data_IF_757290343946
#
_entry.id   IF_757290343946
#
_cell.length_a   1.000
_cell.length_b   1.000
_cell.length_c   1.000
_cell.angle_alpha   90.00
_cell.angle_beta   90.00
_cell.angle_gamma   90.00
#
_symmetry.space_group_name_H-M   'P 1'
#
loop_
_entity.id
_entity.type
_entity.pdbx_description
1 polymer ?
#
# COMPACT_ATOMS: atom_id res chain seq x y z
N UNK A 1 -13.04 -0.41 -9.38
CA UNK A 1 -11.65 -1.05 -9.55
C UNK A 1 -10.84 -1.50 -8.38
N UNK A 2 -9.95 -2.35 -8.59
CA UNK A 2 -9.59 -3.76 -7.61
C UNK A 2 -8.09 -2.92 -7.31
N UNK A 3 -8.12 -3.02 -6.29
CA UNK A 3 -6.74 -2.88 -5.51
C UNK A 3 -5.55 -3.82 -5.37
N UNK A 4 -4.27 -3.86 -5.79
CA UNK A 4 -3.70 -4.45 -5.31
C UNK A 4 -1.58 -4.25 -4.48
N UNK A 5 -1.31 -4.56 -4.53
CA UNK A 5 0.30 -4.76 -3.68
C UNK A 5 1.05 -5.19 -5.13
N UNK A 6 2.28 -4.34 -5.51
CA UNK A 6 3.21 -4.78 -6.12
C UNK A 6 4.20 -4.51 -5.09
N UNK A 7 5.31 -5.66 -5.71
CA UNK A 7 7.06 -6.04 -5.35
C UNK A 7 7.54 -6.82 -6.35
N UNK A 8 8.34 -6.12 -6.56
CA UNK A 8 9.16 -6.50 -8.11
C UNK A 8 7.87 -6.70 -9.38
N UNK A 9 8.20 -7.97 -9.85
CA UNK A 9 7.01 -8.79 -10.75
C UNK A 9 6.24 -9.43 -10.15
N UNK A 10 5.87 -9.52 -8.93
CA UNK A 10 4.56 -9.90 -8.42
C UNK A 10 3.21 -8.77 -7.58
N UNK A 11 2.50 -8.94 -8.15
CA UNK A 11 1.13 -8.66 -8.11
C UNK A 11 0.16 -9.63 -7.29
N UNK A 12 -0.15 -8.97 -5.96
CA UNK A 12 -1.50 -9.60 -5.35
C UNK A 12 -2.38 -8.68 -5.10
N UNK A 13 -3.41 -9.13 -5.19
CA UNK A 13 -4.89 -8.57 -5.54
C UNK A 13 -5.52 -8.73 -3.50
N UNK A 14 -6.04 -7.55 -3.55
CA UNK A 14 -6.70 -7.03 -2.01
C UNK A 14 -7.95 -7.11 -2.10
N UNK A 15 -8.83 -7.36 -3.33
CA UNK A 15 -9.90 -8.20 -3.78
C UNK A 15 -11.31 -6.98 -3.21
N UNK A 16 -10.69 -6.12 -3.48
CA UNK A 16 -11.42 -5.12 -2.86
C UNK A 16 -11.64 -3.63 -3.71
N UNK A 17 -12.37 -2.91 -3.77
CA UNK A 17 -12.60 -1.82 -4.79
C UNK A 17 -12.07 -0.53 -4.18
N UNK A 18 -11.28 0.20 -5.23
CA UNK A 18 -10.95 1.28 -4.39
C UNK A 18 -11.42 2.28 -3.43
N UNK A 19 -12.24 2.78 -3.75
CA UNK A 19 -13.31 3.55 -2.73
C UNK A 19 -13.71 2.91 -1.14
N UNK A 20 -13.42 1.82 -0.95
CA UNK A 20 -13.21 0.75 0.11
C UNK A 20 -11.76 0.89 0.77
N UNK A 21 -11.16 0.63 -0.38
CA UNK A 21 -9.64 1.24 0.54
C UNK A 21 -9.08 2.57 1.07
N UNK A 22 -9.49 3.22 0.14
CA UNK A 22 -9.22 4.58 0.46
C UNK A 22 -10.19 5.37 1.67
N UNK A 23 -11.21 4.45 1.95
CA UNK A 23 -11.86 4.57 3.13
C UNK A 23 -11.16 4.27 4.67
N UNK A 24 -10.81 2.89 4.16
CA UNK A 24 -9.69 2.59 5.14
C UNK A 24 -8.49 3.03 5.22
N UNK A 25 -7.68 3.67 4.06
CA UNK A 25 -6.59 4.41 4.49
C UNK A 25 -7.31 5.51 5.50
N UNK A 26 -7.98 6.91 4.99
CA UNK A 26 -8.49 7.57 6.12
C UNK A 26 -8.82 7.17 7.36
N UNK A 27 -9.30 6.05 7.73
CA UNK A 27 -9.82 5.71 8.73
C UNK A 27 -8.30 5.44 9.80
N UNK A 28 -7.36 4.89 9.01
CA UNK A 28 -6.27 3.98 9.78
C UNK A 28 -5.55 5.26 9.85
N UNK A 29 -5.68 6.69 9.01
CA UNK A 29 -4.52 7.89 8.98
C UNK A 29 -4.96 8.91 10.22
N UNK A 30 -6.36 8.65 10.38
CA UNK A 30 -6.95 9.46 11.36
C UNK A 30 -7.11 8.71 13.08
N UNK A 31 -6.89 7.82 13.12
CA UNK A 31 -6.62 6.39 14.01
C UNK A 31 -5.35 7.11 14.52
N UNK A 32 -4.55 7.11 13.90
CA UNK A 32 -3.00 7.18 14.20
C UNK A 32 -2.62 8.68 14.09
N UNK A 33 -3.03 9.79 14.02
CA UNK A 33 -2.83 11.60 13.93
C UNK A 33 -1.72 11.48 14.59
N UNK A 34 -1.63 11.25 15.49
CA UNK A 34 -1.09 11.73 16.84
C UNK A 34 -0.04 11.22 17.09
N UNK A 35 0.16 10.00 16.16
CA UNK A 35 1.67 8.97 15.93
C UNK A 35 2.43 9.60 14.88
N UNK A 36 3.54 10.81 14.82
CA UNK A 36 3.68 10.74 13.79
C UNK A 36 4.57 9.83 12.58
N UNK A 37 5.18 8.87 13.78
CA UNK A 37 5.87 7.55 13.19
C UNK A 37 4.62 6.72 11.92
N UNK A 38 3.40 6.80 13.04
CA UNK A 38 2.61 5.70 12.42
C UNK A 38 2.10 6.41 10.91
N UNK A 39 2.04 7.82 11.16
CA UNK A 39 1.40 8.74 10.17
C UNK A 39 2.27 8.39 8.78
N UNK A 40 3.11 8.46 9.03
CA UNK A 40 4.00 8.23 7.78
C UNK A 40 4.25 6.97 7.17
N UNK A 41 4.22 6.10 7.85
CA UNK A 41 4.42 3.96 7.47
C UNK A 41 3.05 4.32 6.98
N UNK A 42 2.21 4.72 7.48
CA UNK A 42 0.80 4.65 6.83
C UNK A 42 0.40 5.37 5.38
N UNK A 43 1.38 7.01 5.85
CA UNK A 43 1.10 7.74 4.48
C UNK A 43 2.02 7.08 3.19
N UNK A 44 2.71 6.43 3.21
CA UNK A 44 3.83 5.70 2.54
C UNK A 44 3.48 4.24 2.46
N UNK A 45 2.63 3.58 2.50
CA UNK A 45 1.75 2.34 2.46
C UNK A 45 0.81 2.44 1.20
N UNK A 46 0.34 3.37 1.38
CA UNK A 46 -1.36 3.94 0.79
C UNK A 46 -0.54 4.72 -0.55
N UNK A 47 0.00 5.57 0.04
CA UNK A 47 0.15 6.96 -1.29
C UNK A 47 1.17 6.13 -2.21
N UNK A 48 2.63 6.40 -1.27
CA UNK A 48 4.07 5.83 -2.42
C UNK A 48 4.47 4.64 -2.22
N UNK A 49 5.54 4.16 -1.59
CA UNK A 49 5.90 2.78 -1.64
C UNK A 49 7.21 2.48 -0.53
N UNK A 50 7.07 1.34 0.19
CA UNK A 50 8.30 0.96 0.97
C UNK A 50 8.95 0.21 0.87
N UNK A 51 9.72 0.85 1.45
CA UNK A 51 11.64 -0.18 1.44
C UNK A 51 11.21 -1.08 2.16
N UNK A 52 12.17 -2.59 2.35
CA UNK A 52 12.21 -3.50 3.53
C UNK A 52 11.67 -3.21 4.47
N UNK A 53 12.37 -2.19 5.68
CA UNK A 53 12.78 -1.67 6.47
C UNK A 53 11.24 -1.47 6.77
N UNK A 54 10.16 -0.37 6.07
CA UNK A 54 9.25 0.25 6.37
C UNK A 54 7.87 -1.00 6.04
N UNK A 55 8.62 -1.88 5.01
CA UNK A 55 7.63 -3.06 5.29
C UNK A 55 7.51 -3.45 6.30
N UNK A 56 8.37 -3.91 7.43
CA UNK A 56 8.82 -4.66 8.28
C UNK A 56 8.12 -3.82 9.58
N UNK A 57 7.90 -2.47 9.43
CA UNK A 57 7.52 -1.34 10.29
C UNK A 57 5.81 -1.25 10.12
N UNK A 58 5.46 -1.19 8.74
CA UNK A 58 3.86 -1.31 8.12
C UNK A 58 3.05 -2.58 8.73
N UNK A 59 4.14 -3.80 8.92
CA UNK A 59 3.32 -5.17 9.27
C UNK A 59 2.82 -4.56 10.70
N UNK A 60 3.81 -4.27 11.42
CA UNK A 60 4.09 -4.31 12.97
C UNK A 60 3.21 -3.14 13.31
N UNK A 61 3.22 -1.87 12.89
CA UNK A 61 1.90 -0.60 12.90
C UNK A 61 0.86 -1.68 12.65
N UNK A 62 0.25 -1.65 11.26
CA UNK A 62 -0.78 -2.28 11.35
C UNK A 62 -1.37 -3.51 12.42
N UNK A 63 -0.69 -4.58 12.21
CA UNK A 63 -0.50 -5.12 13.58
C UNK A 63 -1.00 -5.04 14.84
N UNK A 64 -0.23 -3.95 15.49
CA UNK A 64 -0.52 -2.96 16.60
C UNK A 64 -1.64 -2.53 16.65
N UNK A 65 -2.11 -1.55 15.60
CA UNK A 65 -3.69 -0.91 15.21
C UNK A 65 -4.50 -2.22 15.35
N UNK A 66 -4.97 -3.11 14.68
CA UNK A 66 -5.40 -4.46 15.04
C UNK A 66 -6.07 -4.77 16.51
N UNK A 67 -4.89 -4.98 17.67
CA UNK A 67 -4.45 -5.16 18.74
C UNK A 67 -5.58 -4.16 19.68
N UNK A 68 -4.96 -3.12 19.34
CA UNK A 68 -5.02 -1.71 20.50
C UNK A 68 -6.66 -1.15 19.84
N UNK A 69 -6.84 -1.34 19.13
CA UNK A 69 -8.00 -0.82 18.72
C UNK A 69 -9.50 -1.80 17.83
N UNK A 70 -9.80 -3.30 18.31
CA UNK A 70 -10.24 -4.33 18.02
C UNK A 70 -11.32 -3.69 18.21
N UNK A 71 -12.13 -3.21 19.38
CA UNK A 71 -13.37 -2.19 19.27
C UNK A 71 -13.87 -1.42 18.62
N UNK A 72 -12.62 -0.64 18.01
CA UNK A 72 -13.23 0.57 17.22
C UNK A 72 -13.00 0.14 15.42
N UNK A 73 -12.31 -0.42 15.46
CA UNK A 73 -12.25 -1.27 13.89
C UNK A 73 -13.67 -2.22 13.64
N UNK A 74 -13.93 -2.21 12.54
CA UNK A 74 -14.95 -3.08 12.17
C UNK A 74 -14.95 -4.04 11.69
N UNK A 75 -15.28 -5.61 11.66
CA UNK A 75 -14.71 -6.53 10.99
C UNK A 75 -14.46 -6.29 9.70
N UNK A 76 -14.98 -5.49 8.66
CA UNK A 76 -14.67 -5.79 7.41
C UNK A 76 -13.22 -5.03 7.55
N UNK A 77 -12.98 -4.02 8.11
CA UNK A 77 -11.62 -3.31 7.95
C UNK A 77 -10.64 -4.07 8.77
N UNK A 78 -11.12 -4.63 9.50
CA UNK A 78 -10.48 -5.99 10.50
C UNK A 78 -9.35 -6.99 9.59
N UNK A 79 -10.53 -7.81 8.58
CA UNK A 79 -10.21 -8.39 7.61
C UNK A 79 -9.04 -8.14 6.23
N UNK A 80 -9.62 -6.74 6.00
CA UNK A 80 -8.79 -5.93 4.75
C UNK A 80 -7.25 -5.69 5.05
N UNK A 81 -7.20 -5.33 6.92
CA UNK A 81 -5.92 -4.75 7.03
C UNK A 81 -5.13 -6.19 7.65
N UNK A 82 -5.77 -7.35 7.99
CA UNK A 82 -5.40 -8.68 7.87
C UNK A 82 -4.51 -9.37 6.82
N UNK A 83 -5.96 -8.90 5.60
CA UNK A 83 -5.11 -9.51 4.28
C UNK A 83 -4.12 -8.47 3.54
N UNK A 84 -4.28 -7.31 3.88
CA UNK A 84 -2.96 -6.27 4.13
C UNK A 84 -1.74 -6.48 4.76
N UNK A 85 -1.31 -7.32 5.82
CA UNK A 85 -0.28 -7.82 6.60
C UNK A 85 0.21 -8.68 5.76
N UNK A 86 -0.51 -9.94 5.75
CA UNK A 86 -0.07 -11.42 5.03
C UNK A 86 0.30 -11.01 3.65
N UNK A 87 -0.26 -10.53 2.91
CA UNK A 87 0.09 -9.96 1.47
C UNK A 87 1.39 -8.92 1.69
N UNK A 88 1.78 -7.96 2.61
CA UNK A 88 3.16 -7.60 2.86
C UNK A 88 4.48 -8.63 3.37
N UNK A 89 3.89 -9.19 4.17
CA UNK A 89 4.78 -10.66 4.32
C UNK A 89 5.76 -11.50 3.53
N UNK A 90 4.37 -11.98 2.92
CA UNK A 90 5.22 -12.53 1.37
C UNK A 90 5.65 -11.86 0.93
N UNK A 91 5.62 -10.29 0.15
CA UNK A 91 5.95 -9.72 -0.62
C UNK A 91 7.19 -9.16 0.68
N UNK A 92 7.75 -9.18 1.51
CA UNK A 92 8.82 -8.74 2.34
C UNK A 92 10.25 -9.90 1.75
N UNK A 93 9.34 -11.30 2.22
CA UNK A 93 10.38 -12.28 1.98
C UNK A 93 10.91 -12.26 1.09
N UNK A 94 10.13 -11.88 -0.29
CA UNK A 94 10.35 -12.04 -1.94
C UNK A 94 11.51 -10.67 -1.82
N UNK A 95 11.20 -9.39 -1.49
CA UNK A 95 12.08 -8.88 -1.34
C UNK A 95 13.38 -8.74 -0.74
N UNK A 96 13.74 -9.45 0.24
CA UNK A 96 14.42 -9.87 1.21
C UNK A 96 15.52 -11.39 0.45
N UNK A 97 14.71 -12.28 -0.67
CA UNK A 97 15.40 -13.27 -1.48
C UNK A 97 16.20 -12.56 -2.36
N UNK A 98 14.99 -11.42 -3.27
CA UNK A 98 15.82 -10.73 -4.33
C UNK A 98 17.20 -10.06 -3.89
N UNK A 99 17.50 -9.59 -2.75
CA UNK A 99 18.57 -8.44 -2.22
C UNK A 99 19.70 -9.65 -1.89
N UNK A 100 19.57 -10.95 -1.42
CA UNK A 100 20.58 -11.58 -0.87
C UNK A 100 20.86 -12.35 -2.27
N UNK A 101 19.91 -12.73 -3.03
CA UNK A 101 20.56 -13.91 -3.99
C UNK A 101 21.08 -13.20 -5.21
N UNK A 102 20.54 -11.82 -5.53
CA UNK A 102 20.80 -10.70 -6.42
C UNK A 102 20.73 -9.59 -6.50
N UNK A 103 21.63 -9.26 -5.48
CA UNK A 103 21.92 -7.44 -4.78
C UNK A 103 20.64 -6.59 -5.97
N UNK A 104 19.43 -7.24 -5.54
CA UNK A 104 18.41 -6.35 -6.21
C UNK A 104 17.65 -5.87 -5.05
N UNK A 105 17.49 -4.23 -4.99
CA UNK A 105 16.85 -3.92 -4.20
C UNK A 105 15.52 -3.52 -4.89
N UNK A 106 14.35 -3.71 -3.97
CA UNK A 106 12.98 -3.87 -4.49
C UNK A 106 12.12 -3.07 -3.78
N UNK A 107 10.59 -2.57 -3.61
CA UNK A 107 10.15 -1.56 -3.27
C UNK A 107 8.33 -2.53 -3.13
N UNK A 108 7.62 -2.23 -2.05
CA UNK A 108 6.76 -2.66 -2.58
C UNK A 108 5.34 -1.28 -2.46
N UNK A 109 4.29 -1.01 -3.34
CA UNK A 109 3.68 0.09 -3.70
C UNK A 109 2.36 -0.88 -3.86
N UNK A 110 0.96 0.18 -3.62
CA UNK A 110 -0.34 -0.12 -3.68
C UNK A 110 -0.67 0.23 -5.25
N UNK A 111 -1.01 -0.48 -6.17
CA UNK A 111 -1.61 0.14 -7.53
C UNK A 111 -3.10 -0.72 -7.61
N UNK A 112 -3.64 0.16 -9.01
CA UNK A 112 -4.88 -0.70 -9.50
C UNK A 112 -4.13 -1.98 -10.32
N UNK A 113 -5.10 -2.95 -9.66
CA UNK A 113 -4.98 -4.52 -10.29
C UNK A 113 -5.53 -4.56 -11.59
N UNK A 114 -6.51 -3.91 -11.97
CA UNK A 114 -7.12 -4.26 -13.66
C UNK A 114 -6.16 -4.13 -14.86
N UNK A 115 -6.75 -4.29 -15.51
CA UNK A 115 -5.73 -4.47 -16.72
C UNK A 115 -6.75 -3.35 -17.79
N UNK A 116 -6.40 -2.32 -18.23
CA UNK A 116 -4.64 -2.43 -18.82
C UNK A 116 -4.11 -1.34 -17.29
N UNK A 117 -4.33 -0.75 -16.37
CA UNK A 117 -4.06 0.09 -15.26
C UNK A 117 -3.27 -0.29 -14.78
N UNK A 118 -3.31 -1.66 -14.12
CA UNK A 118 -2.06 -2.28 -13.32
C UNK A 118 -0.71 -1.81 -14.18
N UNK A 119 -0.33 -2.39 -15.56
CA UNK A 119 0.98 -1.88 -16.28
C UNK A 119 0.72 -0.38 -16.29
N UNK A 120 0.35 0.44 -16.46
CA UNK A 120 0.40 1.90 -16.34
C UNK A 120 1.36 2.39 -15.16
N UNK A 121 0.18 1.86 -13.78
CA UNK A 121 0.72 1.64 -12.21
C UNK A 121 2.16 1.17 -12.36
N UNK A 122 2.66 0.09 -12.69
CA UNK A 122 4.33 -0.82 -13.26
C UNK A 122 5.25 -0.22 -13.82
N UNK A 123 4.73 0.95 -14.44
CA UNK A 123 5.80 2.18 -15.42
C UNK A 123 6.37 3.15 -15.15
N UNK A 124 4.77 3.19 -13.82
CA UNK A 124 5.89 4.37 -13.25
C UNK A 124 6.93 4.74 -12.35
N UNK A 125 7.30 5.73 -12.29
CA UNK A 125 9.24 5.86 -11.90
C UNK A 125 8.98 6.09 -10.24
N UNK A 126 10.05 5.68 -9.45
CA UNK A 126 9.82 6.15 -7.91
C UNK A 126 9.59 7.98 -7.64
N UNK A 127 10.51 8.35 -8.16
CA UNK A 127 10.52 9.53 -8.19
C UNK A 127 9.21 10.33 -8.77
N UNK A 128 8.39 9.71 -9.21
CA UNK A 128 6.87 10.69 -9.29
C UNK A 128 6.44 10.29 -7.81
N UNK A 129 6.17 9.12 -7.35
CA UNK A 129 5.76 9.11 -6.00
C UNK A 129 6.42 9.83 -4.56
N UNK A 130 7.96 9.93 -5.03
CA UNK A 130 8.28 10.85 -3.76
C UNK A 130 8.19 12.37 -3.93
N UNK A 131 7.52 12.87 -5.56
CA UNK A 131 6.76 13.91 -5.67
C UNK A 131 5.84 14.16 -5.34
N UNK A 132 4.85 13.47 -4.42
CA UNK A 132 3.55 13.26 -4.11
C UNK A 132 3.97 13.98 -2.89
N UNK A 133 3.33 15.28 -2.65
CA UNK A 133 2.74 15.99 -1.08
C UNK A 133 1.63 15.68 -0.22
N UNK A 134 1.38 15.96 0.60
CA UNK A 134 0.38 15.16 1.99
C UNK A 134 -0.56 15.72 1.31
N UNK A 135 -1.27 16.84 0.48
CA UNK A 135 -2.48 17.01 -0.28
C UNK A 135 -2.92 16.08 -1.15
N UNK A 136 -1.83 15.37 -1.96
CA UNK A 136 -2.12 15.10 -3.06
C UNK A 136 -2.94 13.38 -2.26
N UNK A 137 -3.93 12.80 -4.02
CA UNK A 137 -4.67 11.75 -3.58
C UNK A 137 -3.53 10.65 -3.91
N UNK A 138 -3.91 9.08 -3.75
CA UNK A 138 -2.51 8.18 -3.46
C UNK A 138 -3.01 8.06 -5.41
N UNK A 139 -1.69 7.62 -6.25
CA UNK A 139 -2.14 7.54 -7.47
C UNK A 139 -3.11 6.63 -8.24
N UNK A 140 -3.30 5.18 -7.27
CA UNK A 140 -4.19 4.79 -7.84
C UNK A 140 -5.80 5.23 -7.03
N UNK A 141 -5.74 6.22 -6.96
CA UNK A 141 -7.41 6.99 -6.75
C UNK A 141 -7.91 7.47 -7.85
N UNK A 142 -6.66 8.04 -8.90
CA UNK A 142 -6.90 8.14 -10.68
C UNK A 142 -8.38 8.23 -11.33
N UNK A 143 -9.11 8.46 -11.73
CA UNK A 143 -9.76 8.14 -13.14
C UNK A 143 -9.17 7.77 -14.13
N UNK A 144 -9.99 6.73 -14.43
CA UNK A 144 -9.89 6.17 -15.94
C UNK A 144 -9.65 6.80 -16.53
N UNK A 145 -10.41 8.09 -17.07
CA UNK A 145 -10.51 9.30 -18.47
C UNK A 145 -8.69 9.16 -18.09
N UNK A 146 -7.89 10.11 -16.94
CA UNK A 146 -6.73 10.32 -16.95
C UNK A 146 -5.98 9.37 -17.52
N UNK A 147 -6.04 8.18 -17.86
CA UNK A 147 -5.11 7.46 -18.76
C UNK A 147 -5.35 7.24 -20.21
N UNK A 148 -6.77 7.81 -20.78
CA UNK A 148 -7.57 7.36 -21.97
C UNK A 148 -6.59 9.04 -22.46
N UNK A 149 -6.68 10.30 -22.34
CA UNK A 149 -5.83 11.43 -23.26
C UNK A 149 -4.67 11.55 -22.68
N UNK A 150 -4.21 10.74 -23.38
CA UNK A 150 -2.56 11.03 -24.49
C UNK A 150 -2.64 11.06 -26.18
#
# INVERSE_FOLDING_TARGET
>A
MEIGLLGFDIIISLNRDKDCIFNLYQFLRNLVKDNFNYLIIIDRLFKKYLNQNETEQAIRILTNIQIINKDKISDDYFNIISKIIRILNKLLDTLIYYKDNGNRIGYIRMIIFNIPYCAIDQMQPLEFYDSLTDEDEPFWMRDVSDFIQK
#
